data_IF_190024784231
#
_entry.id   IF_190024784231
#
_cell.length_a   1.000
_cell.length_b   1.000
_cell.length_c   1.000
_cell.angle_alpha   90.00
_cell.angle_beta   90.00
_cell.angle_gamma   90.00
#
_symmetry.space_group_name_H-M   'P 1'
#
loop_
_entity.id
_entity.type
_entity.pdbx_description
1 polymer ?
#
# COMPACT_ATOMS: atom_id res chain seq x y z
N UNK A 1 -8.22 -0.30 0.88
CA UNK A 1 -7.38 -0.27 -0.46
C UNK A 1 -6.09 -0.87 -0.55
N UNK A 2 -5.69 -1.70 -1.60
CA UNK A 2 -4.08 -2.58 -1.41
C UNK A 2 -3.30 -1.43 -2.39
N UNK A 3 -2.14 -0.67 -1.71
CA UNK A 3 -1.34 -0.10 -2.57
C UNK A 3 -0.16 -1.06 -3.00
N UNK A 4 0.50 -1.57 -4.01
CA UNK A 4 1.01 -2.02 -4.44
C UNK A 4 2.29 -0.85 -5.32
N UNK A 5 3.59 -0.66 -4.63
CA UNK A 5 4.41 0.22 -5.57
C UNK A 5 5.42 -1.01 -6.17
N UNK A 6 5.53 -1.10 -7.48
CA UNK A 6 6.18 -1.77 -7.80
C UNK A 6 7.62 -0.52 -8.71
N UNK A 7 8.35 -1.36 -8.56
CA UNK A 7 9.99 -0.71 -9.80
C UNK A 7 10.14 -1.57 -10.99
N UNK A 8 9.40 -1.18 -12.33
CA UNK A 8 10.37 -1.99 -13.31
C UNK A 8 10.58 -0.88 -14.38
N UNK A 9 11.58 -0.28 -14.25
CA UNK A 9 12.97 0.45 -15.02
C UNK A 9 13.56 -0.76 -16.12
N UNK A 10 12.68 -0.55 -17.59
CA UNK A 10 13.22 -1.51 -18.50
C UNK A 10 14.74 -1.49 -18.93
N UNK A 11 15.80 -2.27 -18.80
CA UNK A 11 16.94 -1.99 -19.10
C UNK A 11 17.56 -3.42 -19.94
N UNK A 12 17.92 -3.62 -21.02
CA UNK A 12 18.77 -4.65 -21.88
C UNK A 12 19.05 -5.79 -20.77
N UNK A 13 18.62 -7.09 -21.27
CA UNK A 13 19.28 -7.95 -21.07
C UNK A 13 20.69 -8.89 -21.35
N UNK A 14 21.58 -7.97 -20.83
CA UNK A 14 23.00 -8.83 -21.28
C UNK A 14 22.88 -9.81 -20.38
N UNK A 15 23.29 -11.07 -21.31
CA UNK A 15 23.36 -12.72 -20.54
C UNK A 15 24.01 -12.67 -19.28
N UNK A 16 24.13 -12.09 -18.40
CA UNK A 16 24.43 -12.70 -17.19
C UNK A 16 23.05 -12.50 -16.34
N UNK A 17 22.42 -13.16 -16.12
CA UNK A 17 20.91 -13.57 -14.61
C UNK A 17 21.56 -12.74 -13.91
N UNK A 18 21.53 -11.66 -13.44
CA UNK A 18 21.44 -10.29 -12.38
C UNK A 18 20.01 -10.93 -11.60
N UNK A 19 20.21 -11.96 -11.14
CA UNK A 19 19.19 -12.03 -9.54
C UNK A 19 19.53 -10.38 -8.98
N UNK A 20 18.13 -10.51 -9.25
CA UNK A 20 18.07 -8.93 -8.34
C UNK A 20 17.19 -9.41 -6.49
N UNK A 21 17.12 -8.14 -5.98
CA UNK A 21 16.88 -8.19 -4.73
C UNK A 21 15.10 -9.01 -4.59
N UNK A 22 14.70 -8.66 -6.46
CA UNK A 22 13.02 -9.23 -6.03
C UNK A 22 13.45 -10.65 -6.20
N UNK A 23 14.05 -10.99 -6.79
CA UNK A 23 14.31 -12.92 -6.50
C UNK A 23 14.54 -13.24 -5.34
N UNK A 24 14.89 -13.00 -4.64
CA UNK A 24 15.73 -13.20 -3.16
C UNK A 24 14.19 -13.42 -2.14
N UNK A 25 13.50 -11.63 -2.76
CA UNK A 25 12.52 -11.61 -1.70
C UNK A 25 11.40 -12.53 -1.79
N UNK A 26 11.04 -12.89 -3.29
CA UNK A 26 10.13 -13.61 -3.81
C UNK A 26 10.55 -15.28 -3.26
N UNK A 27 11.55 -15.58 -2.76
CA UNK A 27 11.83 -16.59 -2.09
C UNK A 27 11.53 -16.84 -0.80
N UNK A 28 11.64 -15.30 -0.20
CA UNK A 28 11.65 -14.94 1.22
C UNK A 28 10.04 -15.32 1.54
N UNK A 29 9.00 -14.62 0.46
CA UNK A 29 7.10 -14.76 0.70
C UNK A 29 7.06 -16.17 0.98
N UNK A 30 8.02 -17.28 0.12
CA UNK A 30 7.41 -18.56 0.64
C UNK A 30 8.05 -19.30 1.99
N UNK A 31 8.81 -18.78 2.42
CA UNK A 31 8.77 -18.97 3.95
C UNK A 31 9.73 -18.48 3.98
N UNK A 32 11.19 -18.64 5.51
CA UNK A 32 12.05 -18.05 6.06
C UNK A 32 13.16 -18.87 5.31
N UNK A 33 14.48 -18.61 4.84
CA UNK A 33 15.56 -19.25 4.41
C UNK A 33 16.50 -19.22 5.07
N UNK A 34 17.56 -19.96 4.24
CA UNK A 34 19.41 -19.57 5.34
C UNK A 34 19.72 -19.20 3.77
N UNK A 35 21.28 -18.85 3.59
CA UNK A 35 22.29 -18.26 2.93
C UNK A 35 22.06 -19.16 1.93
N UNK A 36 22.35 -20.79 2.58
CA UNK A 36 22.80 -21.99 1.55
C UNK A 36 21.40 -22.49 0.74
N UNK A 37 20.49 -22.51 1.57
CA UNK A 37 19.28 -22.70 0.54
C UNK A 37 18.60 -21.36 -0.45
N UNK A 38 18.61 -20.07 0.11
CA UNK A 38 18.64 -19.28 -0.95
C UNK A 38 19.76 -19.49 -2.24
N UNK A 39 20.74 -19.55 -2.12
CA UNK A 39 22.03 -20.11 -2.71
C UNK A 39 21.92 -20.95 -3.40
N UNK A 40 21.02 -22.05 -3.04
CA UNK A 40 20.53 -23.32 -4.03
C UNK A 40 19.54 -22.93 -4.93
N UNK A 41 18.16 -22.20 -4.48
CA UNK A 41 17.23 -21.71 -5.05
C UNK A 41 17.49 -20.64 -6.46
N UNK A 42 18.16 -19.94 -6.46
CA UNK A 42 18.63 -18.75 -7.17
C UNK A 42 19.50 -18.86 -7.89
N UNK A 43 20.53 -20.33 -7.64
CA UNK A 43 21.50 -20.66 -8.64
C UNK A 43 22.60 -19.76 -8.80
N UNK A 44 23.23 -19.31 -7.56
CA UNK A 44 24.23 -18.28 -6.94
C UNK A 44 24.56 -19.15 -6.37
N UNK A 45 26.23 -18.57 -5.57
CA UNK A 45 26.62 -18.75 -4.53
C UNK A 45 26.22 -18.70 -3.48
N UNK A 46 26.86 -19.33 -2.25
CA UNK A 46 26.63 -19.05 -0.91
C UNK A 46 26.68 -18.03 -0.34
N UNK A 47 27.80 -17.26 -1.20
CA UNK A 47 28.41 -16.17 -1.06
C UNK A 47 27.50 -15.03 -1.20
N UNK A 48 27.87 -14.74 -2.81
CA UNK A 48 26.90 -14.06 -3.23
C UNK A 48 25.07 -13.72 -2.44
N UNK A 49 24.54 -14.80 -2.10
CA UNK A 49 23.41 -15.00 -1.32
C UNK A 49 23.27 -14.34 0.11
N UNK A 50 24.52 -14.61 0.81
CA UNK A 50 24.95 -13.78 1.95
C UNK A 50 24.85 -12.76 1.99
N UNK A 51 26.04 -11.87 1.05
CA UNK A 51 25.45 -10.67 0.64
C UNK A 51 24.59 -9.96 0.27
N UNK A 52 23.47 -10.28 -0.74
CA UNK A 52 22.66 -10.04 -0.85
C UNK A 52 21.18 -9.81 0.36
N UNK A 53 21.13 -11.00 1.34
CA UNK A 53 20.36 -10.99 2.20
C UNK A 53 20.90 -9.91 3.69
N UNK A 54 21.97 -10.19 3.42
CA UNK A 54 22.85 -8.69 4.40
C UNK A 54 22.54 -7.38 3.92
N UNK A 55 22.62 -6.65 2.39
CA UNK A 55 21.88 -5.92 2.31
C UNK A 55 20.87 -5.21 2.50
N UNK A 56 19.69 -6.48 2.45
CA UNK A 56 18.49 -6.35 2.50
C UNK A 56 18.06 -6.21 3.84
N UNK A 57 18.93 -6.70 4.98
CA UNK A 57 18.47 -6.57 6.80
C UNK A 57 19.20 -5.28 6.63
N UNK A 58 20.73 -4.87 6.69
CA UNK A 58 20.46 -3.66 6.37
C UNK A 58 19.98 -2.42 6.00
N UNK A 59 18.81 -2.62 4.70
CA UNK A 59 17.70 -1.85 4.73
C UNK A 59 16.41 -1.93 5.44
N UNK A 60 16.65 -2.73 6.26
CA UNK A 60 15.33 -3.81 7.15
C UNK A 60 14.36 -4.46 6.10
N UNK A 61 14.27 -4.39 5.26
CA UNK A 61 13.42 -5.39 3.96
C UNK A 61 13.61 -6.79 4.61
N UNK A 62 14.63 -7.39 5.48
CA UNK A 62 14.55 -8.52 5.66
C UNK A 62 15.37 -8.41 7.00
N UNK A 63 14.63 -9.42 7.89
CA UNK A 63 14.97 -9.85 9.10
C UNK A 63 16.07 -11.04 9.51
N UNK A 64 17.16 -10.89 10.39
CA UNK A 64 17.66 -12.15 10.34
C UNK A 64 17.56 -12.56 12.23
N UNK A 65 17.69 -13.88 12.09
CA UNK A 65 17.43 -14.66 13.86
C UNK A 65 18.24 -16.09 13.59
N UNK A 66 19.05 -15.86 14.25
CA UNK A 66 20.30 -16.99 15.10
C UNK A 66 19.62 -17.44 15.49
N UNK A 67 19.30 -19.43 15.20
CA UNK A 67 18.56 -19.77 16.03
C UNK A 67 20.03 -21.36 16.11
N UNK A 68 20.15 -21.89 16.80
CA UNK A 68 21.16 -22.53 16.98
C UNK A 68 22.48 -22.37 16.44
N UNK A 69 22.61 -23.20 15.47
CA UNK A 69 24.17 -22.85 14.00
C UNK A 69 23.67 -22.32 13.27
N UNK A 70 22.26 -21.99 12.80
CA UNK A 70 22.01 -21.65 11.65
C UNK A 70 21.57 -19.95 11.66
N UNK A 71 22.00 -19.23 10.91
CA UNK A 71 20.98 -17.76 10.23
C UNK A 71 20.13 -18.44 9.39
N UNK A 72 18.80 -17.55 10.28
CA UNK A 72 17.87 -17.74 9.13
C UNK A 72 17.34 -16.40 8.97
N UNK A 73 16.81 -16.04 7.38
CA UNK A 73 16.26 -14.83 7.12
C UNK A 73 15.13 -15.31 7.22
N UNK A 74 14.16 -14.10 7.06
CA UNK A 74 12.22 -14.31 7.00
C UNK A 74 12.32 -12.36 6.70
N UNK A 75 11.34 -12.48 5.78
CA UNK A 75 10.15 -10.97 5.40
C UNK A 75 10.20 -10.65 7.56
N UNK A 76 10.59 -9.24 7.39
CA UNK A 76 9.68 -8.55 8.29
C UNK A 76 8.45 -9.43 8.89
N UNK A 77 7.87 -9.36 9.97
CA UNK A 77 6.32 -9.62 10.03
C UNK A 77 5.63 -8.68 9.76
N UNK A 78 4.45 -9.11 9.45
CA UNK A 78 3.26 -7.78 8.84
C UNK A 78 3.04 -6.74 10.16
N UNK A 79 4.01 -5.33 10.22
CA UNK A 79 3.14 -4.57 11.33
C UNK A 79 2.50 -3.93 10.50
N UNK A 80 1.21 -3.89 11.37
CA UNK A 80 -0.43 -3.46 11.05
C UNK A 80 -0.34 -2.50 12.39
N UNK A 81 -0.45 -1.20 11.02
CA UNK A 81 -0.99 0.13 12.06
C UNK A 81 -2.48 -0.09 12.12
N UNK A 82 -3.50 0.59 13.03
CA UNK A 82 -5.00 0.64 12.81
C UNK A 82 -5.16 1.47 13.42
N UNK A 83 -6.02 2.73 13.14
CA UNK A 83 -6.38 3.82 13.74
C UNK A 83 -7.77 4.45 13.49
N UNK A 84 -9.29 4.40 14.58
CA UNK A 84 -9.77 5.18 14.23
C UNK A 84 -9.76 6.18 14.78
N UNK A 85 -11.16 7.17 13.72
CA UNK A 85 -11.15 8.94 13.71
C UNK A 85 -12.70 9.27 13.83
N UNK A 86 -12.58 9.87 14.79
CA UNK A 86 -14.59 10.52 14.50
C UNK A 86 -14.33 11.38 13.67
N UNK A 87 -15.52 11.38 12.78
CA UNK A 87 -15.75 12.24 11.25
C UNK A 87 -15.56 13.82 11.97
N UNK A 88 -16.42 13.30 12.49
CA UNK A 88 -16.81 14.75 13.26
C UNK A 88 -15.60 16.39 13.56
N UNK A 89 -15.30 17.01 12.47
CA UNK A 89 -14.47 17.47 12.83
C UNK A 89 -12.72 17.30 12.15
N UNK A 90 -12.98 16.09 11.86
CA UNK A 90 -12.03 15.82 11.34
C UNK A 90 -11.22 15.85 10.46
N UNK A 91 -9.60 16.37 10.31
CA UNK A 91 -8.60 16.98 9.34
C UNK A 91 -8.24 16.13 8.92
N UNK A 92 -7.93 15.91 7.83
CA UNK A 92 -7.05 14.67 6.75
C UNK A 92 -5.42 14.32 7.24
N UNK A 93 -5.38 16.15 7.50
CA UNK A 93 -3.72 15.93 7.76
C UNK A 93 -3.22 15.83 9.20
N UNK A 94 -4.43 15.63 9.83
CA UNK A 94 -4.27 14.91 11.66
C UNK A 94 -4.00 13.41 10.98
N UNK A 95 -5.02 12.71 10.27
CA UNK A 95 -4.97 11.58 9.82
C UNK A 95 -3.38 10.99 9.64
N UNK A 96 -2.86 11.54 8.62
CA UNK A 96 -1.87 11.31 7.62
C UNK A 96 -0.52 11.73 8.84
N UNK A 97 -0.29 12.65 9.97
CA UNK A 97 0.74 12.91 10.76
C UNK A 97 0.45 12.24 11.78
N UNK A 98 -0.46 11.33 12.04
CA UNK A 98 -0.64 10.43 13.08
C UNK A 98 -0.08 9.20 12.46
N UNK A 99 -0.17 8.92 11.64
CA UNK A 99 0.24 7.46 10.64
C UNK A 99 1.23 7.39 10.21
N UNK A 100 2.11 8.74 10.08
CA UNK A 100 3.29 8.86 9.49
C UNK A 100 4.75 8.68 10.97
N UNK A 101 3.85 9.27 11.94
CA UNK A 101 4.13 8.96 13.72
C UNK A 101 4.17 7.43 13.84
N UNK A 102 2.97 6.99 13.52
CA UNK A 102 2.93 5.59 14.54
C UNK A 102 3.04 4.63 13.57
N UNK A 103 3.48 4.70 12.30
CA UNK A 103 3.18 3.73 11.54
C UNK A 103 5.24 3.80 11.31
N UNK A 104 6.04 2.62 11.27
CA UNK A 104 7.30 2.90 11.42
C UNK A 104 8.05 2.46 10.18
N UNK A 105 6.63 2.03 9.03
CA UNK A 105 7.02 1.45 7.59
C UNK A 105 6.67 2.90 6.57
N UNK A 106 5.49 3.63 7.32
CA UNK A 106 5.33 4.86 6.46
C UNK A 106 6.25 5.86 7.01
N UNK A 107 6.55 5.92 8.53
CA UNK A 107 7.62 7.10 8.70
C UNK A 107 8.81 6.84 8.18
N UNK A 108 8.91 5.41 7.13
CA UNK A 108 10.40 5.77 6.91
C UNK A 108 10.21 5.80 5.10
N UNK A 109 9.65 6.25 4.52
CA UNK A 109 8.61 6.38 3.18
C UNK A 109 9.64 7.62 3.30
N UNK A 110 9.98 7.56 1.53
CA UNK A 110 10.44 8.91 1.02
C UNK A 110 10.97 9.19 -0.28
N UNK A 111 10.32 10.66 -0.82
CA UNK A 111 10.52 10.43 -2.49
C UNK A 111 8.81 10.50 -2.78
N UNK A 112 9.39 10.02 -3.75
CA UNK A 112 7.80 9.29 -4.87
C UNK A 112 6.74 8.64 -4.05
N UNK A 113 7.47 7.40 -3.25
CA UNK A 113 6.44 6.53 -2.23
C UNK A 113 5.97 7.49 -1.68
N UNK A 114 6.52 8.33 -0.24
CA UNK A 114 5.85 9.06 0.64
C UNK A 114 5.15 10.37 -0.19
N UNK A 115 5.14 10.70 -1.29
CA UNK A 115 4.31 11.72 -1.66
C UNK A 115 2.77 10.55 -2.50
N UNK A 116 2.99 9.61 -2.53
CA UNK A 116 1.90 8.53 -3.15
C UNK A 116 1.22 8.34 -2.05
N UNK A 117 1.73 7.85 -1.36
CA UNK A 117 0.68 7.47 0.28
C UNK A 117 0.24 8.62 0.97
N UNK A 118 1.17 9.84 0.84
CA UNK A 118 0.21 10.69 1.32
C UNK A 118 -0.83 11.70 0.60
N UNK A 119 -0.59 11.56 -0.49
CA UNK A 119 -1.67 12.11 -1.71
C UNK A 119 -3.04 10.91 -1.82
N UNK A 120 -2.72 9.47 -1.25
CA UNK A 120 -3.87 8.62 -1.33
C UNK A 120 -4.87 8.42 -0.76
N UNK A 121 -3.63 8.60 0.75
CA UNK A 121 -4.58 9.07 2.37
C UNK A 121 -5.58 9.72 2.54
N UNK A 122 -4.42 11.19 2.00
CA UNK A 122 -5.88 12.38 1.96
C UNK A 122 -6.54 12.41 1.41
N UNK A 123 -6.81 11.86 -0.20
CA UNK A 123 -8.20 11.81 -1.09
C UNK A 123 -9.08 10.91 -0.32
N UNK A 124 -8.11 9.61 0.06
CA UNK A 124 -9.63 8.81 0.77
C UNK A 124 -10.27 9.03 2.24
N UNK A 125 -9.21 9.85 3.00
CA UNK A 125 -9.63 10.10 3.99
C UNK A 125 -10.98 11.74 3.89
N UNK A 126 -11.04 12.48 2.86
CA UNK A 126 -11.31 13.37 2.38
C UNK A 126 -12.26 12.90 1.87
N UNK A 127 -12.51 12.12 1.40
CA UNK A 127 -14.35 11.26 0.53
C UNK A 127 -14.99 10.91 2.17
N UNK A 128 -14.16 10.19 3.12
CA UNK A 128 -15.08 9.99 4.28
C UNK A 128 -15.46 10.46 4.93
N UNK A 129 -15.00 11.80 4.55
CA UNK A 129 -15.18 13.27 6.12
C UNK A 129 -16.62 14.02 4.86
N UNK A 130 -16.32 13.95 3.86
CA UNK A 130 -16.73 14.66 2.87
C UNK A 130 -18.72 13.76 2.32
N UNK A 131 -18.52 12.53 1.62
CA UNK A 131 -19.45 11.80 1.25
C UNK A 131 -19.53 10.26 2.02
N UNK A 132 -19.11 9.89 3.10
CA UNK A 132 -19.80 8.72 3.82
C UNK A 132 -21.31 8.44 4.92
N UNK A 133 -21.15 10.31 5.04
CA UNK A 133 -22.52 10.53 5.79
C UNK A 133 -21.97 9.53 7.38
N UNK A 134 -21.36 8.56 7.43
CA UNK A 134 -21.19 8.24 8.83
C UNK A 134 -20.70 9.15 10.15
N UNK A 135 -20.10 8.06 11.31
CA UNK A 135 -19.98 8.20 12.54
C UNK A 135 -18.33 8.12 12.36
N UNK A 136 -17.58 7.12 12.36
CA UNK A 136 -15.98 7.09 11.89
C UNK A 136 -15.28 6.58 10.47
N UNK A 137 -14.44 7.13 10.60
CA UNK A 137 -13.01 6.40 9.63
C UNK A 137 -12.30 5.80 10.15
N UNK A 138 -12.05 4.24 9.93
CA UNK A 138 -10.84 3.19 10.32
C UNK A 138 -10.09 3.71 9.27
N UNK A 139 -8.48 3.68 9.82
CA UNK A 139 -7.26 3.94 8.87
C UNK A 139 -6.47 2.59 9.27
N UNK A 140 -6.28 1.64 8.13
CA UNK A 140 -5.34 0.87 8.52
C UNK A 140 -3.74 1.16 7.47
N UNK A 141 -2.71 0.65 8.19
CA UNK A 141 -1.84 0.38 6.85
C UNK A 141 -0.80 -0.69 7.27
N UNK A 142 -0.63 -1.82 6.50
CA UNK A 142 0.16 -3.11 6.77
C UNK A 142 1.42 -2.79 5.42
N UNK A 143 3.01 -3.72 5.95
CA UNK A 143 4.17 -3.41 5.26
C UNK A 143 4.10 -5.25 4.89
N UNK A 144 3.66 -5.59 4.26
CA UNK A 144 3.91 -7.00 3.55
C UNK A 144 5.32 -7.17 2.65
N UNK A 145 6.54 -7.31 2.92
CA UNK A 145 7.30 -7.57 2.40
C UNK A 145 7.86 -6.01 1.59
N UNK A 146 7.77 -5.65 0.35
CA UNK A 146 8.07 -4.65 -0.40
C UNK A 146 6.12 -3.78 -0.88
N UNK A 147 4.82 -4.40 -0.49
CA UNK A 147 4.08 -4.25 -0.84
C UNK A 147 3.35 -3.28 0.33
N UNK A 148 2.99 -2.32 0.74
CA UNK A 148 2.02 -1.37 1.29
C UNK A 148 0.52 -1.44 1.15
N UNK A 149 -0.24 -2.01 2.31
CA UNK A 149 -1.30 -2.39 2.08
C UNK A 149 -2.06 -0.73 3.01
N UNK A 150 -3.04 0.25 2.46
CA UNK A 150 -3.74 1.43 2.50
C UNK A 150 -4.88 0.82 2.54
N UNK A 151 -5.63 0.63 3.96
CA UNK A 151 -7.10 0.39 4.15
C UNK A 151 -7.71 1.90 5.08
N UNK A 152 -8.99 2.35 4.28
CA UNK A 152 -9.62 3.45 4.73
C UNK A 152 -11.10 2.65 4.83
N UNK A 153 -11.65 2.76 5.55
CA UNK A 153 -13.23 2.11 6.28
C UNK A 153 -14.15 3.07 7.06
N UNK A 154 -15.07 3.77 5.95
CA UNK A 154 -15.41 4.59 6.87
C UNK A 154 -16.90 3.75 7.24
N UNK A 155 -17.88 4.14 8.13
CA UNK A 155 -18.78 3.39 8.49
C UNK A 155 -20.39 4.19 8.05
N UNK A 156 -20.42 4.66 6.93
CA UNK A 156 -21.56 5.62 6.32
C UNK A 156 -22.13 4.62 5.37
N UNK A 157 -22.84 5.16 4.20
CA UNK A 157 -23.35 4.43 3.27
C UNK A 157 -22.46 3.98 2.03
N UNK A 158 -21.29 4.22 1.97
CA UNK A 158 -20.68 3.91 1.04
C UNK A 158 -20.72 5.01 -0.16
N UNK A 159 -19.22 4.89 -0.82
CA UNK A 159 -19.36 6.00 -1.73
C UNK A 159 -20.06 5.32 -3.31
N UNK A 160 -20.34 4.76 -3.51
CA UNK A 160 -21.42 3.92 -4.64
C UNK A 160 -23.03 4.30 -4.67
N UNK A 161 -23.04 4.00 -3.27
CA UNK A 161 -24.52 4.22 -3.16
C UNK A 161 -24.73 6.45 -2.99
N UNK A 162 -23.83 6.57 -2.38
CA UNK A 162 -23.88 8.12 -2.36
C UNK A 162 -23.91 8.64 -3.89
N UNK A 163 -22.86 8.52 -5.16
CA UNK A 163 -23.33 8.87 -6.17
C UNK A 163 -23.89 8.67 -6.75
N UNK A 164 -24.44 7.15 -6.63
CA UNK A 164 -26.11 6.54 -7.10
C UNK A 164 -27.55 7.36 -6.96
N UNK A 165 -27.67 7.80 -6.11
CA UNK A 165 -28.74 8.92 -4.81
C UNK A 165 -28.66 10.22 -5.57
N UNK A 166 -27.27 10.62 -5.52
CA UNK A 166 -26.98 11.98 -6.13
C UNK A 166 -27.43 12.03 -6.93
N UNK A 167 -26.98 11.25 -8.45
CA UNK A 167 -26.95 11.76 -9.60
C UNK A 167 -28.22 11.12 -9.61
N UNK A 168 -29.42 10.52 -8.90
CA UNK A 168 -30.16 9.39 -9.23
C UNK A 168 -30.49 8.00 -10.74
N UNK A 169 -29.34 7.79 -10.16
CA UNK A 169 -28.83 6.44 -11.14
C UNK A 169 -29.42 5.03 -10.67
N UNK A 170 -29.63 4.88 -11.97
CA UNK A 170 -30.59 3.12 -11.41
C UNK A 170 -29.55 1.99 -10.74
N UNK A 171 -28.31 2.12 -10.38
CA UNK A 171 -27.76 1.48 -9.56
C UNK A 171 -26.60 1.95 -9.70
N UNK A 172 -25.74 0.94 -8.22
CA UNK A 172 -24.34 1.06 -8.04
C UNK A 172 -23.46 0.72 -9.12
N UNK A 173 -23.32 0.05 -9.59
CA UNK A 173 -22.90 -0.37 -11.08
C UNK A 173 -22.74 0.88 -11.87
N UNK A 174 -23.50 1.44 -12.37
CA UNK A 174 -24.15 2.96 -13.14
C UNK A 174 -22.87 3.94 -12.73
N UNK A 175 -23.48 3.99 -10.84
CA UNK A 175 -21.95 4.75 -10.55
C UNK A 175 -20.85 4.24 -10.22
N UNK A 176 -20.17 3.51 -10.45
CA UNK A 176 -19.03 2.71 -10.48
C UNK A 176 -18.29 3.04 -12.25
N UNK A 177 -19.69 3.02 -13.20
CA UNK A 177 -19.42 3.36 -14.64
C UNK A 177 -18.95 4.90 -14.29
N UNK A 178 -19.93 5.70 -13.84
CA UNK A 178 -19.56 7.51 -13.85
C UNK A 178 -18.84 8.02 -13.19
N UNK A 179 -17.88 7.19 -11.80
CA UNK A 179 -16.69 7.58 -11.67
C UNK A 179 -15.77 7.22 -12.26
N UNK A 180 -15.85 5.96 -13.03
CA UNK A 180 -14.62 5.49 -13.92
C UNK A 180 -14.13 6.79 -14.82
N UNK A 181 -15.32 7.40 -15.44
CA UNK A 181 -15.08 8.47 -16.12
C UNK A 181 -14.22 9.32 -16.26
N UNK A 182 -13.76 9.50 -14.66
CA UNK A 182 -13.04 10.40 -14.09
C UNK A 182 -13.30 11.93 -14.51
N UNK A 183 -14.74 12.35 -13.94
CA UNK A 183 -15.23 13.68 -13.85
C UNK A 183 -16.39 13.81 -12.96
N UNK A 184 -16.23 12.68 -12.23
CA UNK A 184 -17.61 12.72 -11.18
C UNK A 184 -17.78 13.28 -10.21
N UNK A 185 -18.61 14.30 -9.71
CA UNK A 185 -18.14 14.58 -8.35
C UNK A 185 -19.96 15.35 -8.16
N UNK A 186 -20.05 15.13 -6.86
CA UNK A 186 -21.21 15.32 -5.71
C UNK A 186 -21.42 16.59 -5.80
N UNK A 187 -20.05 17.21 -5.40
CA UNK A 187 -20.04 18.32 -4.53
C UNK A 187 -18.90 19.39 -5.92
N UNK A 188 -19.37 20.06 -6.89
CA UNK A 188 -18.70 20.52 -7.73
C UNK A 188 -18.28 22.10 -7.57
N UNK A 189 -18.66 22.49 -6.05
CA UNK A 189 -18.10 23.81 -5.31
C UNK A 189 -16.65 23.50 -4.69
N UNK A 190 -16.46 22.47 -4.00
CA UNK A 190 -15.14 22.17 -3.20
C UNK A 190 -14.35 20.85 -3.97
N UNK A 191 -14.76 20.04 -4.61
CA UNK A 191 -13.75 18.86 -5.01
C UNK A 191 -13.72 18.69 -6.79
N UNK A 192 -12.69 18.58 -7.84
CA UNK A 192 -12.82 18.58 -8.76
C UNK A 192 -13.42 17.15 -9.50
N UNK A 193 -13.86 16.25 -8.32
CA UNK A 193 -14.34 14.66 -9.02
C UNK A 193 -13.60 14.18 -9.29
N UNK A 194 -12.30 14.07 -9.15
CA UNK A 194 -11.19 13.28 -9.76
C UNK A 194 -10.36 12.27 -8.60
N UNK A 195 -10.97 13.17 -7.38
CA UNK A 195 -9.59 11.98 -6.41
C UNK A 195 -10.21 10.65 -6.77
N UNK A 196 -11.08 9.77 -6.61
CA UNK A 196 -10.77 8.44 -6.52
C UNK A 196 -10.41 7.67 -7.84
N UNK A 197 -10.72 8.64 -8.86
CA UNK A 197 -10.14 8.35 -10.61
C UNK A 197 -8.50 8.01 -10.42
N UNK A 198 -8.04 9.56 -10.35
CA UNK A 198 -6.78 9.38 -9.86
C UNK A 198 -5.87 8.81 -8.87
N UNK A 199 -6.33 8.45 -7.69
CA UNK A 199 -6.24 6.84 -6.57
C UNK A 199 -5.85 5.93 -7.50
N UNK A 200 -7.17 5.23 -8.10
CA UNK A 200 -7.47 4.22 -8.43
C UNK A 200 -5.93 3.68 -9.71
N UNK A 201 -5.71 4.87 -10.22
CA UNK A 201 -4.76 4.93 -11.39
C UNK A 201 -3.37 5.05 -10.98
N UNK A 202 -3.23 5.58 -9.39
CA UNK A 202 -1.38 5.99 -8.78
C UNK A 202 -1.28 4.19 -8.40
N UNK A 203 -2.47 3.50 -7.99
CA UNK A 203 -2.05 2.52 -7.13
C UNK A 203 -2.18 1.14 -8.01
N UNK A 204 -1.15 0.03 -7.81
CA UNK A 204 -1.39 -0.95 -8.36
C UNK A 204 -2.48 -2.13 -8.55
N UNK A 205 -3.17 -1.81 -6.93
CA UNK A 205 -3.95 -2.57 -7.37
C UNK A 205 -5.12 -1.65 -6.31
N UNK A 206 -6.57 -1.20 -6.31
CA UNK A 206 -7.53 -0.29 -6.21
C UNK A 206 -8.49 -1.39 -6.11
N UNK A 207 -9.08 -1.85 -4.81
CA UNK A 207 -10.15 -2.53 -4.18
C UNK A 207 -11.19 -1.55 -3.39
N UNK A 208 -12.42 -0.53 -3.90
CA UNK A 208 -13.54 -0.32 -2.68
C UNK A 208 -14.04 -1.22 -2.59
N UNK A 209 -14.41 -1.39 -1.20
CA UNK A 209 -15.31 -2.30 -0.92
C UNK A 209 -16.55 -1.21 0.00
N UNK A 210 -17.64 -2.36 -0.19
CA UNK A 210 -18.89 -1.70 0.46
C UNK A 210 -18.70 -0.79 1.41
#
# INVERSE_FOLDING_TARGET
MAIQINRQSKLERTKLALIDDSDVLDQLRRGPTTSTAAARVLGISRQAAHARLKTLVGSGRVVQKSVARATRYRLPAAERWEQSFPLAGLAEDRVLQQMVAEDAAIGRLTGEAEGLVAYVATELVNNAIDHSGGDQVRVSAEQRGTLLLLEIEDDGVGAFAHVRDALSLPSELSAIQEISKGKTTTDAEHHEGEGLFFTSKAVELFSPSK
#
